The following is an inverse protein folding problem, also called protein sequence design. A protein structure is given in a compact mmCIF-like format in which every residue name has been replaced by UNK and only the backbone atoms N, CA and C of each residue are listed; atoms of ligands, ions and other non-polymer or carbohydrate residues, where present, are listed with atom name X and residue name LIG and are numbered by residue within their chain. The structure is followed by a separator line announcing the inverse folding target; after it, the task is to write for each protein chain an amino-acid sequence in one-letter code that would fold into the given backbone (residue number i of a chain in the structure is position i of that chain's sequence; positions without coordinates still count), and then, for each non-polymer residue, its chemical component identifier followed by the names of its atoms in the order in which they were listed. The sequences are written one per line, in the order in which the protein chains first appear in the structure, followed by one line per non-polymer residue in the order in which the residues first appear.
data_IF_872422359036
#
_entry.id   IF_872422359036
#
_cell.length_a   1.000
_cell.length_b   1.000
_cell.length_c   1.000
_cell.angle_alpha   90.00
_cell.angle_beta   90.00
_cell.angle_gamma   90.00
#
_symmetry.space_group_name_H-M   'P 1'
#
loop_
_entity.id
_entity.type
_entity.pdbx_description
1 polymer ?
#
# COMPACT_ATOMS: atom_id res chain seq x y z
N UNK A 1 9.15 -79.83 -29.90
CA UNK A 1 9.98 -78.04 -28.79
C UNK A 1 9.73 -76.91 -28.65
N UNK A 2 9.40 -76.10 -28.63
CA UNK A 2 8.64 -74.71 -28.70
C UNK A 2 9.32 -74.08 -27.19
N UNK A 3 10.15 -73.16 -27.47
CA UNK A 3 10.72 -72.19 -26.49
C UNK A 3 10.02 -71.08 -26.63
N UNK A 4 9.60 -71.05 -25.19
CA UNK A 4 8.72 -70.13 -24.89
C UNK A 4 9.79 -68.72 -24.54
N UNK A 5 9.68 -67.64 -24.79
CA UNK A 5 10.41 -66.65 -24.28
C UNK A 5 9.78 -65.80 -23.69
N UNK A 6 10.03 -65.42 -22.65
CA UNK A 6 9.54 -64.34 -21.69
C UNK A 6 9.74 -63.07 -22.17
N UNK A 7 9.57 -62.46 -22.04
CA UNK A 7 9.67 -60.93 -22.42
C UNK A 7 8.90 -59.92 -20.91
N UNK A 8 10.11 -59.82 -20.13
CA UNK A 8 10.01 -59.05 -18.93
C UNK A 8 9.90 -57.44 -19.43
N UNK A 9 8.40 -57.05 -19.18
CA UNK A 9 9.10 -56.07 -18.90
C UNK A 9 8.99 -55.12 -17.96
N UNK A 10 9.94 -54.24 -17.53
CA UNK A 10 10.87 -53.88 -16.29
C UNK A 10 9.80 -51.80 -16.52
N UNK A 11 8.68 -51.99 -16.17
CA UNK A 11 8.55 -50.96 -15.58
C UNK A 11 9.05 -49.76 -14.81
N UNK A 12 9.72 -49.03 -15.77
CA UNK A 12 10.75 -47.75 -14.71
C UNK A 12 9.43 -47.04 -14.47
N UNK A 13 9.09 -46.98 -13.39
CA UNK A 13 7.85 -46.10 -12.74
C UNK A 13 9.06 -44.49 -12.47
N UNK A 14 8.72 -43.99 -13.31
CA UNK A 14 9.68 -41.97 -12.99
C UNK A 14 8.95 -41.87 -12.30
N UNK A 15 8.75 -42.01 -10.70
CA UNK A 15 8.26 -40.72 -9.92
C UNK A 15 8.55 -39.29 -10.26
N UNK A 16 8.10 -38.82 -10.74
CA UNK A 16 8.73 -37.04 -11.32
C UNK A 16 8.02 -36.89 -9.68
N UNK A 17 9.15 -36.81 -8.68
CA UNK A 17 8.57 -35.47 -8.02
C UNK A 17 9.07 -33.94 -8.37
N UNK A 18 7.07 -33.95 -8.81
CA UNK A 18 6.85 -32.56 -8.87
C UNK A 18 7.66 -31.71 -7.56
N UNK A 19 9.09 -31.06 -7.81
CA UNK A 19 9.26 -30.35 -7.14
C UNK A 19 8.22 -28.87 -6.91
N UNK A 20 7.61 -28.33 -5.50
CA UNK A 20 6.31 -27.52 -5.65
C UNK A 20 7.22 -26.15 -6.38
N UNK A 21 6.75 -25.67 -7.08
CA UNK A 21 6.89 -24.18 -8.08
C UNK A 21 7.79 -23.49 -7.15
N UNK A 22 8.60 -22.86 -7.25
CA UNK A 22 9.69 -22.20 -6.06
C UNK A 22 9.34 -20.63 -6.84
N UNK A 23 9.83 -20.05 -6.10
CA UNK A 23 10.60 -18.65 -7.04
C UNK A 23 11.63 -17.96 -7.27
N UNK A 24 11.72 -17.27 -8.40
CA UNK A 24 13.05 -16.72 -8.35
C UNK A 24 12.54 -14.97 -8.50
N UNK A 25 13.38 -14.09 -7.98
CA UNK A 25 13.76 -12.86 -7.95
C UNK A 25 14.78 -12.70 -8.57
N UNK A 26 15.09 -11.95 -9.94
CA UNK A 26 16.54 -11.64 -10.68
C UNK A 26 16.43 -9.69 -10.51
N UNK A 27 16.99 -9.54 -9.84
CA UNK A 27 17.47 -8.28 -9.16
C UNK A 27 18.27 -7.23 -9.80
N UNK A 28 18.00 -6.03 -10.18
CA UNK A 28 18.98 -4.39 -10.53
C UNK A 28 19.48 -3.61 -9.75
N UNK A 29 20.19 -2.98 -9.92
CA UNK A 29 20.27 -2.13 -8.97
C UNK A 29 21.32 -0.91 -9.68
N UNK A 30 20.57 0.04 -9.83
CA UNK A 30 21.42 1.32 -10.63
C UNK A 30 22.39 1.66 -10.23
N UNK A 31 23.11 1.71 -8.66
CA UNK A 31 23.83 2.57 -8.55
C UNK A 31 24.91 2.06 -8.24
N UNK A 32 25.90 2.14 -8.66
CA UNK A 32 27.32 0.90 -8.40
C UNK A 32 27.71 1.04 -7.60
N UNK A 33 27.39 2.32 -7.00
CA UNK A 33 28.47 2.19 -4.76
C UNK A 33 27.60 1.28 -3.99
N UNK A 34 26.21 0.54 -4.51
CA UNK A 34 25.70 -0.28 -3.48
C UNK A 34 26.19 -1.41 -3.58
N UNK A 35 27.14 -1.93 -4.73
CA UNK A 35 27.87 -3.33 -5.16
C UNK A 35 28.36 -3.47 -3.83
N UNK A 36 28.49 -5.03 -3.52
CA UNK A 36 28.64 -5.53 -2.45
C UNK A 36 27.93 -4.91 -1.27
N UNK A 37 27.28 -4.58 -1.77
CA UNK A 37 25.77 -4.42 -0.19
C UNK A 37 24.64 -5.53 -0.39
N UNK A 38 24.17 -5.68 0.50
CA UNK A 38 22.87 -6.75 1.11
C UNK A 38 21.88 -5.87 0.71
N UNK A 39 21.18 -6.64 -0.55
CA UNK A 39 19.86 -6.41 -0.58
C UNK A 39 18.85 -7.35 0.72
N UNK A 40 17.95 -7.18 1.49
CA UNK A 40 17.49 -7.83 2.19
C UNK A 40 15.93 -8.04 1.70
N UNK A 41 15.07 -9.24 1.92
CA UNK A 41 13.71 -9.31 1.85
C UNK A 41 12.93 -9.61 3.52
N UNK A 42 12.20 -8.62 3.99
CA UNK A 42 11.32 -8.00 4.61
C UNK A 42 9.77 -8.89 5.04
N UNK A 43 9.44 -9.24 5.85
CA UNK A 43 7.86 -9.45 5.79
C UNK A 43 7.27 -8.04 5.58
N UNK A 44 6.29 -7.54 5.01
CA UNK A 44 5.52 -6.66 4.63
C UNK A 44 4.83 -5.82 6.31
N UNK A 45 4.84 -5.04 6.72
CA UNK A 45 3.69 -4.27 8.13
C UNK A 45 4.57 -4.72 8.92
N UNK A 46 5.15 -5.70 8.99
CA UNK A 46 6.08 -5.97 10.66
C UNK A 46 6.91 -4.81 10.76
N UNK A 47 6.68 -4.05 12.28
CA UNK A 47 7.96 -2.90 12.38
C UNK A 47 9.09 -3.72 13.00
N UNK A 48 10.28 -3.05 12.77
CA UNK A 48 11.73 -4.06 13.36
C UNK A 48 11.90 -5.21 12.73
N UNK A 49 11.14 -5.99 11.57
CA UNK A 49 11.27 -7.21 11.62
C UNK A 49 12.37 -7.76 10.87
N UNK A 50 13.42 -8.78 11.05
CA UNK A 50 14.72 -9.10 10.62
C UNK A 50 14.47 -9.65 9.71
N UNK A 51 15.18 -9.74 8.95
CA UNK A 51 15.23 -9.89 7.25
C UNK A 51 14.78 -11.14 7.41
N UNK A 52 13.66 -12.00 6.28
CA UNK A 52 13.59 -13.47 5.60
C UNK A 52 15.19 -13.92 4.99
N UNK A 53 15.31 -12.72 4.24
CA UNK A 53 16.53 -13.55 3.28
C UNK A 53 17.59 -12.36 3.04
N UNK A 54 18.88 -12.71 2.60
CA UNK A 54 19.53 -10.93 1.95
C UNK A 54 20.10 -11.99 0.80
N UNK A 55 20.57 -10.90 -0.33
CA UNK A 55 21.47 -11.14 -1.32
C UNK A 55 22.31 -10.04 -1.69
N UNK A 56 23.46 -10.58 -2.14
CA UNK A 56 24.71 -9.89 -2.28
C UNK A 56 24.61 -8.87 -3.69
N UNK A 57 24.96 -7.92 -3.47
CA UNK A 57 24.61 -7.34 -5.10
C UNK A 57 26.10 -7.47 -5.62
N UNK A 58 26.22 -7.99 -6.87
CA UNK A 58 27.50 -8.14 -7.27
C UNK A 58 27.45 -7.47 -8.90
N UNK A 59 28.31 -6.62 -9.52
CA UNK A 59 28.11 -6.59 -10.71
C UNK A 59 26.34 -5.66 -10.90
N UNK A 60 25.77 -4.66 -10.01
CA UNK A 60 24.46 -4.22 -10.07
C UNK A 60 23.14 -5.09 -10.30
N UNK A 61 23.93 -6.48 -9.64
CA UNK A 61 22.86 -7.56 -9.83
C UNK A 61 22.69 -8.39 -8.49
N UNK A 62 21.62 -8.92 -8.15
CA UNK A 62 21.54 -10.08 -7.16
C UNK A 62 20.20 -10.96 -7.23
N UNK A 63 19.75 -11.96 -6.76
CA UNK A 63 18.97 -12.99 -6.93
C UNK A 63 18.33 -13.77 -5.36
N UNK A 64 17.10 -13.49 -5.41
CA UNK A 64 17.05 -14.33 -4.24
C UNK A 64 15.83 -15.80 -4.61
N UNK A 65 16.44 -16.60 -3.92
CA UNK A 65 15.42 -17.94 -4.48
C UNK A 65 14.54 -18.44 -3.15
N UNK A 66 13.69 -19.49 -3.69
CA UNK A 66 12.80 -19.95 -2.56
C UNK A 66 11.38 -20.40 -3.05
N UNK A 67 10.83 -21.16 -1.76
CA UNK A 67 9.28 -21.25 -2.33
C UNK A 67 8.16 -20.74 -1.39
N UNK A 68 6.84 -20.46 -1.91
CA UNK A 68 6.02 -19.92 -1.31
C UNK A 68 4.97 -20.63 -1.31
N UNK A 69 4.30 -20.62 -0.07
CA UNK A 69 3.10 -21.40 -0.07
C UNK A 69 1.60 -20.61 -0.21
N UNK A 70 1.47 -19.18 -0.53
CA UNK A 70 0.72 -18.54 -0.69
C UNK A 70 1.21 -17.02 -1.30
N UNK A 71 0.31 -16.30 -2.24
CA UNK A 71 0.72 -14.98 -2.34
C UNK A 71 1.04 -14.05 -0.74
N UNK A 72 1.81 -13.65 -0.99
CA UNK A 72 2.07 -12.40 0.70
C UNK A 72 2.80 -10.95 0.23
N UNK A 73 2.85 -10.12 0.17
CA UNK A 73 3.64 -8.61 0.79
C UNK A 73 4.66 -8.89 1.66
N UNK A 74 5.58 -8.15 0.66
CA UNK A 74 7.04 -8.23 1.01
C UNK A 74 7.47 -7.13 0.39
N UNK A 75 8.96 -6.40 1.17
CA UNK A 75 9.67 -5.61 1.38
C UNK A 75 10.71 -6.33 0.52
N UNK A 76 11.54 -5.53 -0.85
CA UNK A 76 13.40 -5.39 -0.60
C UNK A 76 13.53 -4.01 -0.34
N UNK A 77 14.25 -4.06 0.49
CA UNK A 77 15.62 -2.56 0.98
C UNK A 77 17.16 -3.19 1.29
N UNK A 78 17.28 -2.36 1.05
CA UNK A 78 18.80 -1.70 1.64
C UNK A 78 18.71 -1.50 3.27
N UNK A 79 19.81 -2.27 4.17
CA UNK A 79 19.97 -1.91 5.53
C UNK A 79 19.83 -0.07 5.57
N UNK A 80 19.11 0.30 6.92
CA UNK A 80 19.45 1.86 7.06
C UNK A 80 20.65 2.71 6.66
N UNK A 81 21.60 2.49 7.63
CA UNK A 81 23.18 2.80 7.23
C UNK A 81 23.58 2.85 5.86
N UNK A 82 22.87 1.83 5.07
CA UNK A 82 23.62 1.78 3.88
C UNK A 82 23.23 2.62 2.80
N UNK A 83 21.58 2.88 2.82
CA UNK A 83 20.36 3.98 2.08
C UNK A 83 19.53 4.72 3.13
N UNK A 84 19.87 5.79 3.62
CA UNK A 84 19.31 6.88 4.65
C UNK A 84 17.97 6.64 3.91
N UNK A 85 16.62 6.37 4.59
CA UNK A 85 15.45 6.65 4.11
C UNK A 85 15.00 8.01 3.97
N UNK A 86 15.27 8.19 3.22
CA UNK A 86 14.74 9.74 2.68
C UNK A 86 13.03 9.70 3.54
N UNK A 87 12.72 10.57 3.85
CA UNK A 87 10.76 10.89 4.27
C UNK A 87 10.18 10.51 3.32
N UNK A 88 9.86 9.70 2.78
CA UNK A 88 8.97 10.03 0.93
C UNK A 88 8.10 10.78 1.66
N UNK A 89 8.09 11.85 0.31
CA UNK A 89 7.14 12.46 0.11
C UNK A 89 5.74 11.83 -0.18
N UNK A 90 5.02 11.92 0.76
CA UNK A 90 3.38 11.30 0.32
C UNK A 90 3.39 10.09 -0.81
N UNK A 91 3.66 9.48 -0.24
CA UNK A 91 2.93 7.83 -0.69
C UNK A 91 4.19 7.46 -2.05
N UNK A 92 5.47 7.74 -1.84
CA UNK A 92 6.16 7.26 -2.50
C UNK A 92 7.47 6.32 -1.97
N UNK A 93 7.57 5.30 -2.29
CA UNK A 93 8.44 4.23 -1.90
C UNK A 93 9.93 4.84 -1.69
N UNK A 94 10.30 4.68 -0.38
CA UNK A 94 11.58 5.04 0.07
C UNK A 94 12.81 4.15 -1.21
N UNK A 95 13.74 5.62 -1.10
CA UNK A 95 14.93 5.14 -1.95
C UNK A 95 15.51 3.76 -2.21
N UNK A 96 15.65 2.81 -3.35
CA UNK A 96 15.91 1.71 -3.21
C UNK A 96 15.29 0.38 -2.68
N UNK A 97 13.86 0.95 -2.31
CA UNK A 97 12.59 0.35 -1.82
C UNK A 97 12.18 -0.27 -2.49
N UNK A 98 11.29 -1.62 -2.69
CA UNK A 98 9.84 -1.74 -3.38
C UNK A 98 9.09 -2.67 -2.32
N UNK A 99 7.99 -2.91 -2.73
CA UNK A 99 6.71 -3.36 -1.77
C UNK A 99 6.14 -4.23 -2.81
N UNK A 100 6.13 -5.31 -2.87
CA UNK A 100 5.72 -6.30 -3.77
C UNK A 100 4.64 -7.53 -3.27
N UNK A 101 4.15 -8.44 -4.41
CA UNK A 101 3.38 -9.87 -3.91
C UNK A 101 4.54 -10.84 -4.35
N UNK A 102 5.14 -11.46 -3.17
CA UNK A 102 5.95 -12.33 -3.30
C UNK A 102 5.41 -13.80 -3.85
N UNK A 103 4.63 -14.34 -5.25
CA UNK A 103 4.25 -15.55 -5.95
C UNK A 103 5.43 -16.75 -6.39
N UNK A 104 5.10 -17.57 -6.60
CA UNK A 104 6.14 -18.60 -6.85
C UNK A 104 5.64 -18.21 -8.81
N UNK A 105 7.04 -18.41 -8.83
CA UNK A 105 7.35 -17.83 -10.37
C UNK A 105 8.92 -17.25 -10.38
N UNK A 106 9.07 -16.27 -11.71
CA UNK A 106 10.15 -15.70 -12.02
C UNK A 106 9.54 -14.32 -12.11
N UNK A 107 10.13 -13.64 -10.73
CA UNK A 107 10.09 -12.05 -10.76
C UNK A 107 11.32 -11.02 -11.13
N UNK A 108 10.94 -10.11 -11.55
CA UNK A 108 12.03 -9.17 -12.35
C UNK A 108 11.80 -7.74 -11.40
N UNK A 109 13.09 -7.58 -10.23
CA UNK A 109 12.79 -6.13 -9.18
C UNK A 109 14.35 -5.39 -9.84
N UNK A 110 13.75 -4.19 -9.77
CA UNK A 110 14.53 -3.20 -10.36
C UNK A 110 14.22 -1.87 -9.02
N UNK A 111 15.64 -1.94 -8.05
CA UNK A 111 15.49 -1.41 -6.96
C UNK A 111 16.66 0.30 -7.65
N UNK A 112 16.10 1.08 -7.80
CA UNK A 112 16.42 2.67 -8.03
C UNK A 112 16.33 3.71 -6.80
N UNK A 113 16.45 4.51 -7.09
CA UNK A 113 17.18 6.16 -6.30
C UNK A 113 14.86 6.66 -6.24
N UNK A 114 14.78 6.67 -7.46
CA UNK A 114 13.39 7.40 -7.58
C UNK A 114 12.13 6.48 -8.20
N UNK A 115 12.75 5.55 -8.33
CA UNK A 115 11.21 4.36 -8.60
C UNK A 115 11.70 2.83 -8.63
N UNK A 116 11.59 2.44 -7.76
CA UNK A 116 11.76 0.72 -7.58
C UNK A 116 10.31 0.06 -7.95
N UNK A 117 10.50 -1.41 -8.51
CA UNK A 117 9.40 -2.17 -8.83
C UNK A 117 9.34 -3.40 -9.14
N UNK A 118 8.49 -4.59 -8.98
CA UNK A 118 8.73 -5.44 -8.89
C UNK A 118 7.87 -6.11 -9.89
N UNK A 119 7.92 -6.91 -10.86
CA UNK A 119 7.16 -7.51 -12.04
C UNK A 119 7.52 -9.06 -12.15
N UNK A 120 6.84 -9.49 -13.25
CA UNK A 120 7.10 -11.14 -14.01
C UNK A 120 6.15 -12.15 -13.34
N UNK A 121 5.00 -11.70 -12.31
CA UNK A 121 3.75 -12.11 -11.85
C UNK A 121 2.84 -11.81 -12.07
N UNK A 122 1.77 -12.31 -12.44
CA UNK A 122 0.19 -11.73 -12.85
C UNK A 122 -0.09 -10.37 -11.57
N UNK A 123 0.19 -10.98 -10.61
CA UNK A 123 -0.66 -9.53 -9.50
C UNK A 123 0.65 -8.39 -9.60
N UNK A 124 2.07 -8.38 -9.69
CA UNK A 124 3.05 -7.16 -9.52
C UNK A 124 2.76 -6.75 -11.15
N UNK A 125 2.79 -7.82 -11.78
CA UNK A 125 2.58 -6.72 -13.44
C UNK A 125 1.16 -5.51 -13.37
N UNK A 126 0.13 -6.31 -12.98
CA UNK A 126 -0.72 -5.61 -12.88
C UNK A 126 -0.63 -4.21 -11.92
N UNK A 127 -0.03 -4.41 -10.76
CA UNK A 127 0.09 -3.28 -9.63
C UNK A 127 0.91 -2.07 -10.69
N UNK A 128 1.75 -2.83 -11.90
CA UNK A 128 2.79 -1.90 -11.94
C UNK A 128 2.07 -1.22 -13.29
N UNK A 129 0.93 -1.71 -13.96
CA UNK A 129 0.47 -1.00 -14.99
C UNK A 129 -0.46 -0.16 -14.67
N UNK A 130 -0.50 -0.16 -13.14
CA UNK A 130 -1.99 0.55 -12.00
C UNK A 130 -0.93 2.23 -11.86
N UNK A 131 0.59 1.94 -11.58
CA UNK A 131 1.21 2.37 -11.14
C UNK A 131 1.82 3.49 -12.66
N UNK A 132 1.98 3.09 -13.38
CA UNK A 132 2.02 3.80 -14.45
C UNK A 132 1.17 4.39 -15.71
N UNK A 133 -0.37 4.19 -15.10
CA UNK A 133 -1.68 5.00 -15.37
C UNK A 133 -1.30 5.91 -14.13
N UNK A 134 -0.99 5.87 -12.66
CA UNK A 134 -1.26 7.23 -11.98
C UNK A 134 -0.16 8.05 -12.56
N UNK A 135 1.26 7.40 -12.86
CA UNK A 135 2.29 8.59 -13.61
C UNK A 135 1.63 9.01 -14.18
N UNK A 136 0.96 8.53 -15.62
CA UNK A 136 0.54 9.26 -16.77
C UNK A 136 -0.67 10.52 -15.96
N UNK A 137 -1.35 10.03 -15.38
CA UNK A 137 -2.03 11.34 -14.53
C UNK A 137 -1.83 12.19 -14.13
N UNK A 138 -0.56 12.06 -13.30
CA UNK A 138 -0.14 13.26 -12.24
C UNK A 138 1.18 13.75 -13.14
N UNK A 139 1.24 13.26 -14.52
CA UNK A 139 2.36 14.25 -15.23
C UNK A 139 2.08 15.77 -15.28
N UNK A 140 1.03 16.51 -14.96
CA UNK A 140 0.99 17.75 -15.08
C UNK A 140 1.09 18.02 -13.82
N UNK A 141 1.22 17.59 -12.48
CA UNK A 141 0.69 18.40 -11.18
C UNK A 141 1.93 19.40 -10.75
N UNK A 142 3.17 18.90 -11.19
CA UNK A 142 4.46 19.45 -11.01
C UNK A 142 4.07 20.98 -11.62
N UNK A 143 3.64 21.42 -12.89
CA UNK A 143 3.10 22.25 -13.45
C UNK A 143 2.51 23.11 -13.09
N UNK A 144 1.46 22.71 -12.51
CA UNK A 144 -0.04 23.39 -10.92
C UNK A 144 1.07 23.21 -9.88
N UNK A 145 1.83 22.92 -9.37
CA UNK A 145 2.67 23.64 -8.24
C UNK A 145 3.56 24.92 -7.97
N UNK A 146 2.93 24.98 -9.12
CA UNK A 146 3.73 26.62 -9.39
C UNK A 146 2.87 27.16 -9.49
N UNK A 147 1.22 27.40 -10.52
CA UNK A 147 0.54 28.24 -10.29
C UNK A 147 -0.25 28.33 -8.91
N UNK A 148 -0.16 27.25 -8.08
CA UNK A 148 -0.86 27.11 -6.89
C UNK A 148 0.00 28.39 -5.86
N UNK A 149 1.04 28.68 -6.29
CA UNK A 149 2.01 29.44 -5.76
C UNK A 149 1.77 31.14 -6.45
N UNK A 150 0.77 31.36 -7.30
CA UNK A 150 0.75 32.46 -8.15
C UNK A 150 0.18 33.50 -6.91
N UNK A 151 0.29 34.74 -7.11
CA UNK A 151 -0.26 35.94 -5.97
C UNK A 151 -1.60 35.90 -6.86
N UNK A 152 -1.96 35.69 -8.08
CA UNK A 152 -3.24 35.90 -8.47
C UNK A 152 -3.88 34.82 -8.48
N UNK A 153 -5.54 35.17 -7.47
CA UNK A 153 -6.10 34.37 -7.14
C UNK A 153 -7.22 33.28 -8.32
N UNK A 154 -7.35 33.78 -9.82
CA UNK A 154 -7.57 33.42 -10.53
C UNK A 154 -6.98 32.06 -11.23
N UNK A 155 -5.75 32.26 -10.78
CA UNK A 155 -4.45 31.42 -11.32
C UNK A 155 -4.69 30.07 -10.42
N UNK A 156 -4.65 30.63 -8.91
CA UNK A 156 -4.55 29.66 -8.00
C UNK A 156 -5.96 28.69 -8.01
N UNK A 157 -7.63 29.28 -8.31
CA UNK A 157 -8.42 28.60 -8.22
C UNK A 157 -8.54 27.70 -9.52
N UNK A 158 -8.05 27.97 -10.34
CA UNK A 158 -7.94 27.31 -11.90
C UNK A 158 -6.99 26.28 -11.37
N UNK A 159 -6.17 26.32 -10.73
CA UNK A 159 -5.19 24.89 -10.47
C UNK A 159 -5.24 24.10 -9.88
N UNK A 160 -6.20 24.44 -8.63
CA UNK A 160 -6.50 23.45 -7.65
C UNK A 160 -7.73 22.86 -8.23
N UNK A 161 -8.81 23.14 -9.03
CA UNK A 161 -9.38 22.85 -9.64
C UNK A 161 -9.36 21.85 -10.62
N UNK A 162 -7.76 22.31 -11.26
CA UNK A 162 -7.15 21.31 -12.03
C UNK A 162 -6.48 19.55 -11.26
N UNK A 163 -6.19 20.36 -10.04
CA UNK A 163 -5.57 19.75 -9.41
C UNK A 163 -6.76 18.35 -8.29
N UNK A 164 -7.98 18.87 -8.49
CA UNK A 164 -8.73 18.07 -7.67
C UNK A 164 -9.28 17.17 -8.99
N UNK A 165 -9.04 17.41 -10.19
CA UNK A 165 -9.82 16.72 -11.61
C UNK A 165 -8.92 15.50 -11.72
N UNK A 166 -7.10 15.66 -11.11
CA UNK A 166 -6.42 14.61 -11.23
C UNK A 166 -6.75 13.99 -10.25
N UNK A 167 -7.02 14.29 -9.33
CA UNK A 167 -6.61 13.65 -7.80
C UNK A 167 -7.82 12.46 -8.14
N UNK A 168 -8.89 13.11 -8.63
CA UNK A 168 -10.23 11.71 -8.53
C UNK A 168 -9.79 11.18 -9.47
N UNK A 169 -9.43 11.37 -10.45
CA UNK A 169 -9.35 10.46 -11.98
C UNK A 169 -8.03 9.51 -11.20
N UNK A 170 -6.91 9.71 -10.37
CA UNK A 170 -5.79 8.68 -9.93
C UNK A 170 -7.07 8.10 -8.97
N UNK A 171 -7.74 8.43 -8.41
CA UNK A 171 -8.82 7.45 -7.09
C UNK A 171 -9.45 7.07 -7.72
N UNK A 172 -10.20 7.37 -8.79
CA UNK A 172 -11.10 6.34 -9.56
C UNK A 172 -10.39 5.32 -10.23
N UNK A 173 -9.10 5.45 -10.76
CA UNK A 173 -8.14 4.37 -11.60
C UNK A 173 -7.88 3.15 -10.43
N UNK A 174 -7.60 3.69 -9.09
CA UNK A 174 -7.16 2.96 -8.37
C UNK A 174 -8.31 2.45 -7.45
N UNK A 175 -9.18 2.46 -7.48
CA UNK A 175 -11.05 1.99 -6.62
C UNK A 175 -11.27 1.08 -7.76
N UNK A 176 -11.34 0.98 -9.52
CA UNK A 176 -11.32 0.32 -10.17
C UNK A 176 -10.42 -0.91 -9.97
N UNK A 177 -8.99 -0.28 -10.18
CA UNK A 177 -7.85 -1.86 -9.91
C UNK A 177 -8.74 -2.64 -8.63
N UNK A 178 -8.97 -1.99 -7.70
CA UNK A 178 -9.17 -2.57 -6.25
C UNK A 178 -10.86 -3.63 -6.31
N UNK A 179 -11.64 -3.16 -6.94
CA UNK A 179 -13.06 -3.41 -6.89
C UNK A 179 -12.75 -5.13 -8.17
N UNK A 180 -11.80 -4.44 -9.23
CA UNK A 180 -11.63 -5.87 -10.05
C UNK A 180 -10.63 -7.00 -9.26
N UNK A 181 -9.50 -6.76 -8.28
CA UNK A 181 -9.03 -7.19 -7.70
C UNK A 181 -9.14 -8.02 -6.07
N UNK A 182 -10.48 -8.09 -5.72
CA UNK A 182 -10.74 -8.03 -4.00
C UNK A 182 -10.06 -9.32 -3.69
N UNK A 183 -9.33 -10.17 -4.12
CA UNK A 183 -9.08 -11.46 -3.20
C UNK A 183 -7.08 -10.93 -3.65
N UNK A 184 -6.83 -10.16 -3.88
CA UNK A 184 -5.34 -9.39 -4.18
C UNK A 184 -4.73 -8.92 -3.05
N UNK A 185 -3.53 -9.11 -2.44
CA UNK A 185 -2.71 -8.62 -1.63
C UNK A 185 -2.35 -7.46 -2.09
N UNK A 186 -2.29 -7.21 -3.31
CA UNK A 186 -1.89 -5.37 -3.66
C UNK A 186 -3.25 -4.78 -3.52
N UNK A 187 -3.86 -5.21 -3.97
CA UNK A 187 -5.10 -4.65 -3.57
C UNK A 187 -6.06 -4.24 -2.61
N UNK A 188 -5.47 -4.82 -1.64
CA UNK A 188 -5.69 -5.01 -0.17
C UNK A 188 -4.69 -3.69 0.24
N UNK A 189 -3.83 -3.68 0.18
CA UNK A 189 -2.48 -2.75 0.28
C UNK A 189 -3.22 -1.31 -0.26
N UNK A 190 -3.02 -1.15 -1.47
CA UNK A 190 -4.18 0.05 -2.13
C UNK A 190 -5.46 0.18 -1.19
N UNK A 191 -5.96 -0.22 -0.97
CA UNK A 191 -7.08 0.38 -0.35
C UNK A 191 -6.72 0.55 1.12
N UNK A 192 -5.66 0.48 1.74
CA UNK A 192 -5.61 0.92 2.83
C UNK A 192 -4.17 2.26 2.50
N UNK A 193 -3.35 2.28 1.60
CA UNK A 193 -2.87 3.65 1.37
C UNK A 193 -4.03 4.63 0.87
N UNK A 194 -4.81 4.28 0.19
CA UNK A 194 -5.98 5.33 -0.29
C UNK A 194 -7.22 5.43 0.33
N UNK A 195 -6.89 4.99 1.54
CA UNK A 195 -8.43 5.21 2.67
C UNK A 195 -8.78 6.31 2.84
N UNK A 196 -7.91 7.47 2.53
CA UNK A 196 -8.32 9.02 2.98
C UNK A 196 -8.81 9.63 1.69
N UNK A 197 -8.84 8.72 0.29
CA UNK A 197 -9.01 9.44 -1.03
C UNK A 197 -10.41 8.70 -1.13
N UNK A 198 -10.25 7.71 -0.57
CA UNK A 198 -11.84 6.44 -1.40
C UNK A 198 -13.04 7.27 -0.27
N UNK A 199 -14.23 7.43 -0.26
CA UNK A 199 -15.58 7.67 0.30
C UNK A 199 -15.61 6.21 1.15
N UNK A 200 -16.41 6.44 2.20
CA UNK A 200 -17.21 5.49 2.97
C UNK A 200 -17.61 4.57 2.37
N UNK A 201 -18.52 4.91 1.14
CA UNK A 201 -19.10 4.03 0.79
C UNK A 201 -18.69 2.72 -0.20
N UNK A 202 -17.54 3.30 -1.13
CA UNK A 202 -16.80 2.68 -1.55
C UNK A 202 -15.80 1.86 -1.10
N UNK A 203 -15.19 1.80 0.42
CA UNK A 203 -14.44 1.20 1.42
C UNK A 203 -15.37 -0.20 1.66
N UNK A 204 -16.43 0.40 2.64
CA UNK A 204 -17.65 -0.54 2.33
C UNK A 204 -17.91 -1.51 1.53
N UNK A 205 -17.89 -1.34 -0.12
CA UNK A 205 -18.37 -2.30 -0.93
C UNK A 205 -17.00 -2.98 -1.53
N UNK A 206 -15.59 -2.58 -1.17
CA UNK A 206 -14.58 -3.06 -0.94
C UNK A 206 -14.47 -4.74 -0.45
N UNK A 207 -14.51 -3.82 0.88
CA UNK A 207 -14.73 -4.49 2.02
C UNK A 207 -15.87 -6.12 1.86
N UNK A 208 -17.08 -5.85 1.69
CA UNK A 208 -17.79 -6.58 1.38
C UNK A 208 -17.59 -7.82 0.14
N UNK A 209 -17.00 -7.28 -1.14
CA UNK A 209 -16.57 -8.25 -1.90
C UNK A 209 -15.09 -8.98 -2.06
N UNK A 210 -14.05 -8.66 -0.63
CA UNK A 210 -13.29 -9.23 -0.38
C UNK A 210 -13.22 -10.55 0.62
N UNK A 211 -12.34 -11.46 0.01
CA UNK A 211 -11.89 -12.42 0.86
C UNK A 211 -11.07 -12.23 2.00
N UNK A 212 -11.13 -13.88 2.42
CA UNK A 212 -10.07 -13.94 3.97
C UNK A 212 -8.55 -13.43 3.38
N UNK A 213 -7.81 -13.75 2.64
CA UNK A 213 -6.49 -13.01 2.37
C UNK A 213 -6.44 -11.74 1.78
N UNK A 214 -7.63 -11.05 1.41
CA UNK A 214 -7.78 -9.83 1.60
C UNK A 214 -7.45 -9.26 2.87
N UNK A 215 -8.59 -9.75 3.66
CA UNK A 215 -8.88 -8.97 4.71
C UNK A 215 -7.76 -9.38 5.73
N UNK A 216 -6.46 -10.04 5.81
CA UNK A 216 -5.82 -10.67 6.64
C UNK A 216 -4.33 -9.81 6.10
N UNK A 217 -4.84 -9.19 5.43
CA UNK A 217 -3.12 -8.14 5.04
C UNK A 217 -3.02 -7.00 6.27
N UNK A 218 -1.71 -6.30 6.48
CA UNK A 218 -2.03 -5.52 7.27
C UNK A 218 -2.65 -4.32 7.49
N UNK A 219 -3.05 -3.99 8.82
CA UNK A 219 -4.19 -2.77 8.43
C UNK A 219 -5.50 -2.56 8.02
N UNK A 220 -5.77 -3.42 7.54
CA UNK A 220 -7.14 -3.97 6.45
C UNK A 220 -8.33 -4.66 7.66
N UNK A 221 -7.64 -5.33 9.03
CA UNK A 221 -8.48 -5.03 10.37
C UNK A 221 -8.28 -4.12 11.22
N UNK A 222 -8.32 -2.78 11.17
CA UNK A 222 -8.01 -1.42 11.79
C UNK A 222 -8.79 -0.65 10.88
N UNK A 223 -8.67 -1.07 9.48
CA UNK A 223 -9.73 -0.38 8.51
C UNK A 223 -11.12 -0.64 8.47
N UNK A 224 -10.98 -1.93 8.82
CA UNK A 224 -12.37 -2.19 9.42
C UNK A 224 -12.97 -2.05 10.51
N UNK A 225 -12.47 -1.77 11.73
CA UNK A 225 -12.74 -1.94 12.84
C UNK A 225 -13.32 -0.17 13.22
N UNK A 226 -12.30 0.74 12.00
CA UNK A 226 -12.45 2.09 12.44
C UNK A 226 -13.83 2.65 10.92
N UNK A 227 -13.96 1.78 10.01
CA UNK A 227 -15.32 1.79 9.39
C UNK A 227 -16.70 1.39 9.98
N UNK A 228 -16.82 0.17 11.19
CA UNK A 228 -17.61 -0.10 12.25
C UNK A 228 -17.86 1.05 13.22
N UNK A 229 -16.83 1.79 13.58
CA UNK A 229 -16.94 2.91 14.33
C UNK A 229 -17.86 4.05 13.62
N UNK A 230 -17.69 4.24 12.55
CA UNK A 230 -17.98 5.28 11.56
C UNK A 230 -19.56 5.09 11.58
N UNK A 231 -20.18 3.84 11.21
CA UNK A 231 -21.78 3.78 11.35
C UNK A 231 -21.73 4.16 12.85
N UNK A 232 -21.39 4.24 13.53
CA UNK A 232 -21.87 4.81 15.15
C UNK A 232 -22.46 6.21 15.22
N UNK A 233 -21.36 6.57 14.49
CA UNK A 233 -21.37 8.13 14.70
C UNK A 233 -22.14 8.97 13.08
N UNK A 234 -22.28 7.93 12.31
CA UNK A 234 -22.97 8.62 10.81
C UNK A 234 -24.66 9.39 11.64
N UNK A 235 -25.03 10.32 10.41
CA UNK A 235 -25.63 11.33 10.26
C UNK A 235 -27.10 10.68 10.48
N UNK A 236 -27.88 11.22 12.02
CA UNK A 236 -29.02 10.70 12.32
C UNK A 236 -28.37 10.07 13.00
N UNK A 237 -27.69 9.39 13.68
CA UNK A 237 -27.20 9.32 14.73
C UNK A 237 -27.37 9.67 16.23
N UNK A 238 -27.40 9.37 17.68
CA UNK A 238 -27.52 10.08 18.90
C UNK A 238 -25.94 10.27 19.09
N UNK A 239 -25.63 11.47 19.25
CA UNK A 239 -23.50 11.56 19.43
C UNK A 239 -22.96 10.86 20.47
N UNK A 240 -21.84 10.01 20.39
CA UNK A 240 -21.15 8.97 21.14
C UNK A 240 -20.75 10.89 22.46
N UNK A 241 -21.25 10.13 23.51
CA UNK A 241 -20.68 11.63 24.98
C UNK A 241 -19.08 10.85 25.05
N UNK A 242 -18.52 11.99 25.72
CA UNK A 242 -16.88 11.96 25.97
C UNK A 242 -16.67 12.80 26.93
N UNK A 243 -15.64 12.72 27.43
CA UNK A 243 -14.68 13.24 29.11
C UNK A 243 -13.73 14.14 28.23
N UNK A 244 -13.36 15.47 28.35
CA UNK A 244 -12.32 16.14 28.42
C UNK A 244 -12.25 16.93 29.49
N UNK A 245 -10.95 17.33 30.11
CA UNK A 245 -10.47 18.08 30.38
C UNK A 245 -10.49 19.46 30.29
N UNK A 246 -10.59 20.97 30.68
CA UNK A 246 -10.55 22.01 30.00
C UNK A 246 -8.48 22.38 30.17
N UNK A 247 -8.38 23.63 29.72
CA UNK A 247 -7.12 24.26 30.42
C UNK A 247 -6.54 24.31 32.07
N UNK A 248 -8.03 24.55 32.65
CA UNK A 248 -7.89 24.42 33.87
C UNK A 248 -7.95 23.14 34.66
N UNK A 249 -7.75 22.16 33.98
CA UNK A 249 -7.87 20.47 34.48
C UNK A 249 -9.84 20.34 34.68
N UNK A 250 -10.53 20.82 34.50
CA UNK A 250 -11.49 20.43 35.19
C UNK A 250 -12.56 19.94 33.98
N UNK A 251 -13.06 18.80 34.43
CA UNK A 251 -13.54 17.88 33.20
C UNK A 251 -15.00 17.99 33.27
N UNK A 252 -15.09 18.30 31.61
CA UNK A 252 -16.66 18.25 31.06
C UNK A 252 -17.01 17.13 30.16
N UNK A 253 -18.81 17.25 30.06
CA UNK A 253 -18.71 16.08 28.98
C UNK A 253 -19.54 16.56 27.61
N UNK A 254 -19.39 15.64 26.88
CA UNK A 254 -19.94 16.83 25.82
C UNK A 254 -21.62 16.81 25.81
N UNK A 255 -22.14 15.95 26.57
CA UNK A 255 -23.26 16.02 27.23
C UNK A 255 -24.05 17.37 27.85
N UNK A 256 -23.09 17.91 28.19
CA UNK A 256 -23.22 19.14 29.03
C UNK A 256 -23.82 20.35 27.82
N UNK A 257 -23.67 19.83 27.15
CA UNK A 257 -23.12 21.08 25.84
C UNK A 257 -24.34 20.66 24.65
N UNK A 258 -24.60 19.68 24.57
CA UNK A 258 -25.35 18.75 23.47
C UNK A 258 -26.90 18.45 23.40
N UNK A 259 -27.90 18.16 22.99
CA UNK A 259 -28.82 17.57 24.04
C UNK A 259 -30.03 18.48 23.89
N UNK A 260 -30.16 19.48 24.25
CA UNK A 260 -30.65 20.59 25.16
C UNK A 260 -32.17 21.45 24.14
N UNK A 261 -31.80 20.85 22.52
CA UNK A 261 -32.66 21.20 21.78
C UNK A 261 -32.44 22.41 21.47
N UNK A 262 -31.78 23.83 22.01
CA UNK A 262 -31.93 24.79 21.66
C UNK A 262 -30.50 25.42 20.95
N UNK A 263 -29.54 24.58 21.04
CA UNK A 263 -28.04 25.22 20.44
C UNK A 263 -28.19 23.89 18.76
N UNK A 264 -26.85 24.50 17.85
CA UNK A 264 -26.82 23.30 17.61
C UNK A 264 -25.17 23.88 18.12
N UNK A 265 -23.97 22.58 18.03
CA UNK A 265 -23.11 22.60 18.01
C UNK A 265 -22.06 22.31 17.87
N UNK A 266 -21.17 22.64 17.23
CA UNK A 266 -19.82 22.36 16.18
C UNK A 266 -18.79 21.60 17.15
N UNK A 267 -18.21 20.32 16.91
CA UNK A 267 -17.34 20.37 17.45
C UNK A 267 -16.03 20.37 16.91
N UNK A 268 -15.03 20.75 16.68
CA UNK A 268 -13.74 20.85 16.04
C UNK A 268 -12.40 20.06 17.04
N UNK A 269 -12.08 18.79 16.37
CA UNK A 269 -10.80 18.55 16.77
C UNK A 269 -9.63 18.82 15.80
N UNK A 270 -8.67 19.44 16.55
CA UNK A 270 -7.61 20.25 16.21
C UNK A 270 -6.43 20.04 17.46
N UNK A 271 -4.99 20.17 16.34
CA UNK A 271 -4.18 19.48 17.12
C UNK A 271 -2.89 21.03 17.03
N UNK A 272 -1.85 21.27 17.95
CA UNK A 272 -1.19 22.23 17.59
C UNK A 272 -0.33 22.32 16.40
N UNK A 273 -0.17 21.14 15.71
CA UNK A 273 0.56 20.72 14.22
C UNK A 273 -0.54 20.92 13.39
N UNK A 274 -1.79 20.54 13.33
CA UNK A 274 -3.01 21.41 12.29
C UNK A 274 -2.77 22.36 12.24
N UNK A 275 -2.18 22.99 10.56
CA UNK A 275 -1.70 24.39 10.07
C UNK A 275 -3.38 24.72 9.88
N UNK A 276 -4.27 24.01 9.48
CA UNK A 276 -5.51 24.77 9.01
C UNK A 276 -6.22 25.26 10.81
N UNK A 277 -5.99 24.27 11.45
CA UNK A 277 -6.60 24.50 12.85
C UNK A 277 -6.23 25.79 13.48
N UNK A 278 -4.88 26.21 13.48
CA UNK A 278 -4.13 27.34 14.01
C UNK A 278 -5.01 28.70 13.99
N UNK A 279 -5.32 28.41 12.42
CA UNK A 279 -5.95 29.88 11.23
C UNK A 279 -7.35 30.00 11.97
N UNK A 280 -7.93 29.20 12.67
CA UNK A 280 -9.57 29.21 12.94
C UNK A 280 -9.86 29.39 14.50
N UNK A 281 -8.52 29.31 15.47
CA UNK A 281 -8.64 29.87 17.03
C UNK A 281 -8.94 31.63 17.02
N UNK A 282 -10.36 31.80 16.67
CA UNK A 282 -10.61 33.63 16.91
C UNK A 282 -11.89 33.02 17.55
#
# INVERSE_FOLDING_TARGET
MKKYLTLAAAALLLVACSEKPGYEISGTVANADLNGKYVYLYEYGVQDAAPMDSALVQNGTFTFKGTQDAPALRKLAFAEDVVEPKRAASGENAPFTSIFVLENGKLQAILDEAASAVSGTPENDGLKALQAQMKTLRADLEKLSADMKSEDKEVVSAAEKKYDEIDQKVTDAVKTYILNNTTKQSAAKLLYDFRYSLDEAAQNEIIAKADSAFKAVPNIDKLMAHLDVLKTVAVGKKFVDFEMADPNGKTHKLSEFVGNGKNIVLIDFWASWCGPGICQIW
#
